data_IF_137668460950
#
_entry.id   IF_137668460950
#
_cell.length_a   1.000
_cell.length_b   1.000
_cell.length_c   1.000
_cell.angle_alpha   90.00
_cell.angle_beta   90.00
_cell.angle_gamma   90.00
#
_symmetry.space_group_name_H-M   'P 1'
#
loop_
_entity.id
_entity.type
_entity.pdbx_description
1 polymer ?
#
# COMPACT_ATOMS: atom_id res chain seq x y z
N UNK A 1 -23.49 -35.14 48.84
CA UNK A 1 -22.70 -35.51 47.66
C UNK A 1 -22.18 -34.37 47.44
N UNK A 2 -20.96 -33.84 47.37
CA UNK A 2 -20.44 -32.41 46.94
C UNK A 2 -20.05 -32.55 45.20
N UNK A 3 -21.13 -31.38 44.50
CA UNK A 3 -20.21 -31.78 43.18
C UNK A 3 -18.61 -31.14 42.71
N UNK A 4 -17.91 -30.38 43.60
CA UNK A 4 -16.80 -29.51 43.56
C UNK A 4 -15.54 -30.16 44.21
N UNK A 5 -15.16 -31.39 42.91
CA UNK A 5 -13.44 -31.84 42.58
C UNK A 5 -13.46 -31.85 41.87
N UNK A 6 -13.34 -30.75 40.97
CA UNK A 6 -12.67 -30.63 39.63
C UNK A 6 -10.95 -31.02 39.88
N UNK A 7 -10.73 -32.18 39.33
CA UNK A 7 -9.23 -32.67 39.02
C UNK A 7 -8.16 -31.44 38.43
N UNK A 8 -7.65 -31.44 39.27
CA UNK A 8 -6.28 -30.05 39.08
C UNK A 8 -5.53 -30.30 37.87
N UNK A 9 -5.62 -31.57 37.39
CA UNK A 9 -5.43 -31.77 35.92
C UNK A 9 -6.13 -31.59 34.92
N UNK A 10 -7.18 -31.28 34.99
CA UNK A 10 -8.54 -30.95 34.04
C UNK A 10 -8.44 -29.51 33.96
N UNK A 11 -7.92 -28.69 35.00
CA UNK A 11 -8.21 -27.39 35.06
C UNK A 11 -6.49 -26.77 34.19
N UNK A 12 -5.17 -27.34 34.43
CA UNK A 12 -4.36 -27.40 33.95
C UNK A 12 -4.24 -27.57 32.53
N UNK A 13 -5.07 -28.69 31.74
CA UNK A 13 -5.26 -28.85 30.70
C UNK A 13 -5.95 -28.05 29.84
N UNK A 14 -6.80 -27.32 30.17
CA UNK A 14 -7.99 -26.46 29.95
C UNK A 14 -6.82 -25.01 29.55
N UNK A 15 -6.34 -24.46 30.89
CA UNK A 15 -5.47 -23.45 30.61
C UNK A 15 -4.24 -23.79 29.43
N UNK A 16 -3.34 -24.61 29.71
CA UNK A 16 -2.84 -25.09 28.36
C UNK A 16 -3.36 -25.13 26.90
N UNK A 17 -4.37 -25.36 26.69
CA UNK A 17 -4.79 -25.62 25.60
C UNK A 17 -5.92 -24.35 25.29
N UNK A 18 -6.47 -23.36 26.46
CA UNK A 18 -6.58 -22.08 26.03
C UNK A 18 -5.30 -21.24 25.70
N UNK A 19 -3.90 -21.50 26.58
CA UNK A 19 -2.92 -20.24 25.95
C UNK A 19 -2.30 -20.90 24.53
N UNK A 20 -2.06 -22.19 24.17
CA UNK A 20 -1.49 -22.64 22.65
C UNK A 20 -2.74 -22.00 21.57
N UNK A 21 -4.37 -22.33 21.83
CA UNK A 21 -4.68 -21.44 20.94
C UNK A 21 -4.79 -19.89 20.93
N UNK A 22 -4.62 -19.32 21.75
CA UNK A 22 -4.36 -17.88 21.91
C UNK A 22 -2.84 -17.42 20.91
N UNK A 23 -1.85 -18.28 21.30
CA UNK A 23 -0.52 -18.41 20.56
C UNK A 23 -0.37 -18.58 19.09
N UNK A 24 -1.48 -19.74 18.65
CA UNK A 24 -1.53 -19.94 17.69
C UNK A 24 -2.26 -18.96 16.72
N UNK A 25 -3.19 -18.20 17.31
CA UNK A 25 -4.17 -17.18 16.57
C UNK A 25 -3.43 -15.74 16.83
N UNK A 26 -2.66 -15.67 17.40
CA UNK A 26 -1.70 -14.28 17.89
C UNK A 26 -0.13 -14.34 16.90
N UNK A 27 0.28 -15.85 16.04
CA UNK A 27 1.04 -16.01 15.53
C UNK A 27 0.49 -16.41 13.94
N UNK A 28 -1.05 -15.78 13.80
CA UNK A 28 -1.27 -16.40 12.85
C UNK A 28 -1.14 -14.72 11.84
N UNK A 29 -0.62 -14.55 11.14
CA UNK A 29 -0.15 -13.50 9.68
C UNK A 29 -0.29 -12.33 10.09
N UNK A 30 0.68 -11.43 10.52
CA UNK A 30 1.06 -9.98 9.78
C UNK A 30 0.98 -9.87 8.50
N UNK A 31 0.54 -9.88 7.70
CA UNK A 31 1.34 -9.90 6.58
C UNK A 31 2.49 -8.11 6.49
N UNK A 32 2.98 -7.75 5.63
CA UNK A 32 3.28 -6.42 5.87
C UNK A 32 2.86 -5.46 6.54
N UNK A 33 3.25 -4.73 7.22
CA UNK A 33 2.72 -3.60 7.55
C UNK A 33 1.92 -2.54 7.14
N UNK A 34 2.50 -2.68 5.51
CA UNK A 34 2.07 -1.66 4.18
C UNK A 34 1.60 -2.41 3.32
N UNK A 35 0.45 -1.55 2.20
CA UNK A 35 0.20 -2.31 1.40
C UNK A 35 1.13 -1.49 -0.53
N UNK A 36 1.50 -2.27 -1.19
CA UNK A 36 2.08 -1.26 -2.31
C UNK A 36 0.76 -1.14 -3.24
N UNK A 37 0.72 0.18 -3.99
CA UNK A 37 -0.77 0.14 -4.35
C UNK A 37 -0.29 0.56 -5.95
N UNK A 38 -0.58 0.10 -7.00
CA UNK A 38 0.35 0.07 -8.08
C UNK A 38 -1.49 0.64 -9.33
N UNK A 39 -1.25 1.92 -10.22
CA UNK A 39 -1.49 2.10 -11.06
C UNK A 39 -1.57 1.13 -12.07
N UNK A 40 -2.66 1.44 -13.29
CA UNK A 40 -2.67 0.34 -14.45
C UNK A 40 -1.85 0.82 -15.09
N UNK A 41 -1.14 -0.85 -15.55
CA UNK A 41 -0.02 -0.35 -16.10
C UNK A 41 1.81 -0.67 -15.82
N UNK A 42 1.63 -0.26 -14.08
CA UNK A 42 2.66 -0.39 -13.40
C UNK A 42 3.52 -1.40 -12.42
N UNK A 43 3.08 -2.16 -12.54
CA UNK A 43 2.52 -3.79 -12.33
C UNK A 43 3.50 -4.15 -13.00
N UNK A 44 4.78 -4.94 -12.02
CA UNK A 44 5.70 -5.59 -12.56
C UNK A 44 5.11 -6.82 -13.41
N UNK A 45 3.85 -7.48 -13.40
CA UNK A 45 3.17 -8.64 -13.85
C UNK A 45 3.19 -7.67 -15.25
N UNK A 46 2.66 -6.16 -15.55
CA UNK A 46 2.51 -5.38 -16.39
C UNK A 46 3.73 -5.62 -17.59
N UNK A 47 5.11 -6.33 -17.12
CA UNK A 47 6.42 -5.88 -18.00
C UNK A 47 6.70 -4.72 -17.30
N UNK A 48 5.99 -3.78 -16.37
CA UNK A 48 6.90 -2.70 -16.06
C UNK A 48 8.08 -2.54 -15.24
N UNK A 49 9.03 -1.65 -15.83
CA UNK A 49 10.30 -1.82 -15.41
C UNK A 49 10.29 -0.69 -14.38
N UNK A 50 9.74 -0.68 -13.45
CA UNK A 50 9.62 0.42 -12.26
C UNK A 50 9.96 0.09 -10.63
N UNK A 51 11.43 0.57 -10.40
CA UNK A 51 11.92 0.23 -9.17
C UNK A 51 11.14 0.77 -7.92
N UNK A 52 10.05 1.10 -8.53
CA UNK A 52 8.92 1.83 -7.06
C UNK A 52 7.62 1.87 -7.48
N UNK A 53 6.63 1.38 -6.26
CA UNK A 53 5.07 1.63 -6.54
C UNK A 53 4.61 3.30 -6.78
N UNK A 54 3.26 2.69 -7.26
CA UNK A 54 2.53 4.41 -7.51
C UNK A 54 2.52 4.71 -6.17
N UNK A 55 1.91 4.31 -4.66
CA UNK A 55 1.60 4.55 -3.85
C UNK A 55 1.92 3.31 -2.57
N UNK A 56 2.20 3.94 -1.50
CA UNK A 56 2.16 2.67 -0.57
C UNK A 56 1.14 3.32 0.74
N UNK A 57 0.42 2.36 1.51
CA UNK A 57 0.02 2.63 2.35
C UNK A 57 0.21 1.80 3.87
N UNK A 58 0.20 2.88 4.82
CA UNK A 58 0.74 2.41 5.45
C UNK A 58 -0.52 1.28 5.82
N UNK A 59 -0.24 0.22 7.37
CA UNK A 59 -1.72 -0.53 7.78
C UNK A 59 -1.94 -0.37 9.20
N UNK A 60 -1.15 0.81 9.95
CA UNK A 60 -1.88 1.59 10.89
C UNK A 60 -2.09 3.06 10.55
N UNK A 61 -3.49 3.35 10.97
CA UNK A 61 -4.07 4.64 10.74
C UNK A 61 -4.39 4.50 9.44
N UNK A 62 -4.36 5.71 8.38
CA UNK A 62 -4.36 6.18 7.24
C UNK A 62 -3.54 7.12 6.50
N UNK A 63 -1.95 6.68 6.69
CA UNK A 63 -1.25 7.34 5.94
C UNK A 63 -1.20 6.50 4.84
N UNK A 64 -0.53 7.32 3.66
CA UNK A 64 -0.68 7.21 2.34
C UNK A 64 1.15 8.20 2.13
N UNK A 65 1.92 6.94 1.50
CA UNK A 65 2.87 7.54 1.09
C UNK A 65 2.73 7.73 -1.17
N UNK A 66 2.65 8.83 -1.20
CA UNK A 66 3.10 8.82 -2.94
C UNK A 66 4.19 9.01 -3.63
N UNK A 67 4.74 8.24 -4.58
CA UNK A 67 6.07 8.55 -5.31
C UNK A 67 5.73 9.69 -6.07
N UNK A 68 7.06 9.89 -6.18
CA UNK A 68 7.47 11.52 -7.11
C UNK A 68 6.65 11.17 -8.28
N UNK A 69 6.42 12.17 -8.85
CA UNK A 69 5.58 12.36 -10.23
C UNK A 69 6.24 13.71 -10.99
N UNK A 70 6.25 13.51 -12.24
CA UNK A 70 6.78 14.07 -12.86
C UNK A 70 5.60 14.54 -13.93
N UNK A 71 5.65 15.72 -15.25
CA UNK A 71 5.17 15.70 -16.16
C UNK A 71 4.89 14.69 -17.14
N UNK A 72 5.70 14.05 -17.01
CA UNK A 72 5.69 12.78 -17.79
C UNK A 72 4.99 11.52 -17.57
N UNK A 73 4.62 10.87 -18.63
CA UNK A 73 3.15 10.07 -18.32
C UNK A 73 3.78 8.89 -17.92
N UNK A 74 2.81 8.09 -17.18
CA UNK A 74 3.70 6.57 -16.11
C UNK A 74 2.15 5.87 -16.06
N UNK A 75 2.54 4.52 -16.93
CA UNK A 75 3.62 4.07 -16.94
C UNK A 75 4.64 4.64 -18.31
N UNK A 76 5.90 4.66 -19.01
CA UNK A 76 6.56 4.79 -19.66
C UNK A 76 7.90 3.97 -20.06
N UNK A 77 8.05 3.34 -20.97
CA UNK A 77 9.08 2.55 -21.41
C UNK A 77 10.69 2.66 -20.65
N UNK A 78 11.49 1.84 -20.34
CA UNK A 78 12.66 1.90 -19.63
C UNK A 78 13.39 0.82 -19.95
N UNK A 79 14.75 1.26 -20.79
CA UNK A 79 15.04 2.74 -20.97
C UNK A 79 14.09 3.22 -22.40
N UNK A 80 14.07 4.52 -21.76
CA UNK A 80 13.46 5.70 -22.39
C UNK A 80 13.37 5.71 -23.92
N UNK A 81 12.13 5.63 -24.57
CA UNK A 81 11.71 5.42 -25.68
C UNK A 81 11.68 7.03 -26.06
N UNK A 82 12.06 8.06 -26.86
CA UNK A 82 11.65 9.50 -27.09
C UNK A 82 10.87 9.90 -27.52
N UNK A 83 9.87 8.75 -28.63
CA UNK A 83 8.64 9.32 -29.56
C UNK A 83 7.38 9.09 -28.31
N UNK A 84 7.68 8.57 -27.22
CA UNK A 84 6.16 8.11 -26.00
C UNK A 84 6.22 9.55 -25.50
N UNK A 85 6.89 10.97 -26.18
CA UNK A 85 6.83 12.03 -25.60
C UNK A 85 6.90 12.75 -26.02
N UNK A 86 6.89 12.85 -27.45
CA UNK A 86 6.99 13.63 -28.92
C UNK A 86 5.53 14.79 -28.84
N UNK A 87 4.34 14.13 -28.32
CA UNK A 87 3.02 14.66 -28.51
C UNK A 87 3.03 15.51 -27.29
N UNK A 88 3.97 15.66 -26.05
CA UNK A 88 3.61 16.61 -24.96
C UNK A 88 4.51 17.38 -24.63
N UNK A 89 3.29 18.73 -24.41
CA UNK A 89 3.98 19.83 -24.31
C UNK A 89 4.61 20.13 -22.86
N UNK A 90 5.64 20.09 -22.34
CA UNK A 90 6.68 20.33 -21.23
C UNK A 90 6.89 21.50 -20.40
N UNK A 91 5.89 22.60 -21.25
CA UNK A 91 5.93 23.52 -20.86
C UNK A 91 5.42 23.70 -18.86
N UNK A 92 5.91 24.80 -18.07
CA UNK A 92 5.12 24.81 -16.69
C UNK A 92 4.20 24.01 -16.54
N UNK A 93 2.99 25.27 -17.33
CA UNK A 93 1.55 24.77 -16.95
C UNK A 93 1.03 23.21 -17.29
N UNK A 94 1.31 23.00 -18.46
CA UNK A 94 0.90 21.73 -18.97
C UNK A 94 1.55 20.32 -17.76
N UNK A 95 2.62 20.51 -17.80
CA UNK A 95 3.18 19.90 -16.85
C UNK A 95 3.17 19.78 -15.62
N UNK A 96 2.42 21.12 -14.80
CA UNK A 96 1.90 20.86 -13.70
C UNK A 96 0.90 20.42 -13.77
N UNK A 97 -0.65 20.73 -14.43
CA UNK A 97 -1.48 19.96 -14.68
C UNK A 97 -2.04 18.13 -14.66
N UNK A 98 -0.62 17.78 -15.50
CA UNK A 98 -0.09 16.14 -15.64
C UNK A 98 0.24 15.89 -14.02
N UNK A 99 0.85 16.50 -13.36
CA UNK A 99 1.26 16.12 -12.17
C UNK A 99 0.26 16.11 -11.32
N UNK A 100 -0.92 17.19 -11.21
CA UNK A 100 -1.66 16.93 -10.04
C UNK A 100 -2.88 15.95 -10.78
N UNK A 101 -3.28 15.71 -12.15
CA UNK A 101 -3.77 14.60 -12.30
C UNK A 101 -3.16 13.59 -11.83
N UNK A 102 -2.09 13.11 -12.11
CA UNK A 102 -1.30 12.00 -11.89
C UNK A 102 -1.35 11.77 -10.19
N UNK A 103 -1.43 13.07 -9.21
CA UNK A 103 -1.02 12.67 -7.68
C UNK A 103 -2.68 12.74 -7.37
N UNK A 104 -3.84 13.05 -8.10
CA UNK A 104 -5.50 12.78 -8.05
C UNK A 104 -5.21 11.21 -8.26
N UNK A 105 -4.99 10.75 -9.14
CA UNK A 105 -4.89 9.21 -9.80
C UNK A 105 -4.53 8.30 -8.87
N UNK A 106 -3.34 8.42 -8.39
CA UNK A 106 -3.06 8.08 -7.33
C UNK A 106 -3.21 8.05 -5.86
N UNK A 107 -3.88 9.26 -5.34
CA UNK A 107 -4.63 9.28 -4.40
C UNK A 107 -6.08 8.58 -4.11
N UNK A 108 -6.62 8.72 -5.08
CA UNK A 108 -7.89 8.30 -5.42
C UNK A 108 -7.75 6.56 -5.68
N UNK A 109 -6.71 5.94 -6.09
CA UNK A 109 -6.08 4.84 -6.16
C UNK A 109 -6.20 4.14 -4.22
N UNK A 110 -5.26 5.02 -3.87
CA UNK A 110 -5.51 4.89 -1.79
C UNK A 110 -6.79 5.29 -1.64
N UNK A 111 -7.73 5.07 -2.07
CA UNK A 111 -9.25 5.34 -1.58
C UNK A 111 -9.52 7.05 -0.47
N UNK A 112 -8.50 8.03 -1.28
CA UNK A 112 -8.90 9.17 -0.58
C UNK A 112 -9.03 9.92 -1.76
N UNK A 113 -8.82 11.42 -1.56
CA UNK A 113 -9.00 12.52 -2.67
C UNK A 113 -8.25 13.55 -2.31
N UNK A 114 -7.95 14.53 -3.21
CA UNK A 114 -6.85 15.72 -3.31
C UNK A 114 -6.56 16.26 -2.07
N UNK A 115 -8.14 16.28 -1.28
CA UNK A 115 -8.04 17.12 0.00
C UNK A 115 -7.40 16.62 1.36
N UNK A 116 -6.85 15.35 1.25
CA UNK A 116 -6.03 14.61 2.18
C UNK A 116 -4.76 14.66 2.12
N UNK A 117 -4.02 15.38 0.60
CA UNK A 117 -2.95 15.72 1.02
C UNK A 117 -2.45 16.71 2.25
N UNK A 118 -1.76 16.33 2.92
CA UNK A 118 -1.21 16.77 4.24
C UNK A 118 -0.05 17.85 3.76
N UNK A 119 1.07 17.44 3.19
CA UNK A 119 2.14 17.45 2.52
C UNK A 119 2.46 17.27 1.23
N UNK A 120 3.67 18.39 0.88
CA UNK A 120 3.76 18.59 -0.40
C UNK A 120 5.62 18.78 -0.43
N UNK A 121 6.30 18.18 -0.84
CA UNK A 121 7.70 18.59 -0.96
C UNK A 121 8.19 18.66 -2.11
N UNK A 122 8.75 19.93 -2.10
CA UNK A 122 9.30 21.00 -3.51
C UNK A 122 10.52 20.33 -3.86
#
# INVERSE_FOLDING_TARGET
MNPLTRSPRRAAALIAAGALTLFLAGCGGAGPAFEYIHLPGTQPAAGANMPFTSAIRVGSGTIVFLSGTTGAPTPHSHPHVPSEFDHLDFGPTPSATRVMESLKTMVEAAGGTLQDIVQVTR
#
